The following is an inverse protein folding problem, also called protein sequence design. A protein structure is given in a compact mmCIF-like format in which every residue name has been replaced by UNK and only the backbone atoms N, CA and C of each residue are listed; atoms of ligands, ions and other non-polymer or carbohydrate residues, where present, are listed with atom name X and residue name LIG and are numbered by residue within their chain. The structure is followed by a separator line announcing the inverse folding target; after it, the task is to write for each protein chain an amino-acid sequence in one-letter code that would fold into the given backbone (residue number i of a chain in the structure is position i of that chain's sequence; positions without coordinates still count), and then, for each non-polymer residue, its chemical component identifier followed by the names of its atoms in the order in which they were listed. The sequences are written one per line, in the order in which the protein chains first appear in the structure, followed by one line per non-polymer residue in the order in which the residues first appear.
data_IF_832626771630
#
_entry.id   IF_832626771630
#
_cell.length_a   1.000
_cell.length_b   1.000
_cell.length_c   1.000
_cell.angle_alpha   90.00
_cell.angle_beta   90.00
_cell.angle_gamma   90.00
#
_symmetry.space_group_name_H-M   'P 1'
#
loop_
_entity.id
_entity.type
_entity.pdbx_description
1 polymer ?
#
# COMPACT_ATOMS: atom_id res chain seq x y z
N UNK A 1 6.24 -18.06 28.10
CA UNK A 1 7.51 -17.51 28.21
C UNK A 1 7.87 -16.83 27.22
N UNK A 2 8.56 -15.34 28.07
CA UNK A 2 9.37 -14.55 26.63
C UNK A 2 10.45 -15.08 26.53
N UNK A 3 10.50 -14.90 24.94
CA UNK A 3 11.76 -15.27 24.32
C UNK A 3 12.68 -13.78 24.40
N UNK A 4 13.77 -14.08 25.18
CA UNK A 4 14.51 -13.21 25.71
C UNK A 4 15.46 -12.93 24.17
N UNK A 5 14.72 -12.21 23.38
CA UNK A 5 15.88 -11.57 21.87
C UNK A 5 16.80 -11.29 22.08
N UNK A 6 18.55 -12.32 21.77
CA UNK A 6 19.43 -11.96 21.74
C UNK A 6 20.16 -10.38 21.90
N UNK A 7 21.03 -10.26 22.70
CA UNK A 7 21.35 -8.46 22.29
C UNK A 7 22.42 -8.17 21.23
N UNK A 8 22.76 -9.87 20.76
CA UNK A 8 23.15 -9.80 19.17
C UNK A 8 22.32 -9.34 18.32
N UNK A 9 21.13 -9.98 18.36
CA UNK A 9 20.20 -9.44 17.36
C UNK A 9 19.97 -7.80 17.07
N UNK A 10 19.71 -7.80 18.20
CA UNK A 10 19.75 -5.88 18.88
C UNK A 10 21.08 -5.33 17.90
N UNK A 11 22.05 -5.52 18.30
CA UNK A 11 22.75 -4.61 17.26
C UNK A 11 22.83 -4.91 15.41
N UNK A 12 22.60 -6.30 14.88
CA UNK A 12 22.39 -6.20 13.62
C UNK A 12 20.97 -5.36 13.02
N UNK A 13 20.18 -5.07 13.67
CA UNK A 13 18.57 -4.45 13.66
C UNK A 13 19.47 -2.57 13.68
N UNK A 14 20.03 -2.30 14.72
CA UNK A 14 20.50 -0.81 14.56
C UNK A 14 22.03 -0.53 13.67
N UNK A 15 22.37 -1.89 13.00
CA UNK A 15 23.05 -1.07 12.14
C UNK A 15 22.57 -1.15 10.83
N UNK A 16 21.34 -1.10 10.66
CA UNK A 16 20.90 -1.59 9.55
C UNK A 16 20.08 -0.32 9.49
N UNK A 17 19.38 -0.39 10.39
CA UNK A 17 18.21 1.08 10.73
C UNK A 17 19.28 2.13 10.72
N UNK A 18 20.37 2.07 11.01
CA UNK A 18 21.63 3.66 11.35
C UNK A 18 22.42 3.53 10.52
N UNK A 19 22.51 2.50 9.20
CA UNK A 19 22.92 3.10 8.01
C UNK A 19 22.95 3.52 7.19
N UNK A 20 23.89 4.23 6.47
CA UNK A 20 23.57 5.45 5.36
C UNK A 20 22.49 5.30 4.01
N UNK A 21 21.77 3.63 3.70
CA UNK A 21 20.82 3.23 3.37
C UNK A 21 19.47 3.05 4.54
N UNK A 22 19.32 4.10 6.00
CA UNK A 22 18.41 4.02 6.96
C UNK A 22 17.21 4.60 6.36
N UNK A 23 16.06 4.22 6.33
CA UNK A 23 14.95 4.77 5.77
C UNK A 23 14.71 6.36 7.16
N UNK A 24 14.77 7.52 6.12
CA UNK A 24 14.51 8.80 7.34
C UNK A 24 13.76 8.94 8.71
N UNK A 25 12.70 8.49 7.76
CA UNK A 25 11.51 8.03 9.11
C UNK A 25 11.97 7.77 10.51
N UNK A 26 12.42 6.09 10.21
CA UNK A 26 12.85 5.23 11.16
C UNK A 26 14.09 5.85 12.24
N UNK A 27 14.83 6.88 11.66
CA UNK A 27 16.50 7.15 12.02
C UNK A 27 15.04 8.41 12.78
N UNK A 28 14.59 9.22 12.64
CA UNK A 28 13.68 10.16 13.17
C UNK A 28 13.24 9.60 14.34
N UNK A 29 12.40 8.74 14.20
CA UNK A 29 11.79 8.00 15.22
C UNK A 29 12.60 7.27 16.37
N UNK A 30 13.49 6.85 15.97
CA UNK A 30 14.27 5.96 16.72
C UNK A 30 15.57 6.58 17.45
N UNK A 31 15.98 7.79 16.60
CA UNK A 31 16.49 8.36 17.81
C UNK A 31 17.08 9.62 17.64
N UNK A 32 15.33 10.50 16.74
CA UNK A 32 15.52 12.42 16.99
C UNK A 32 15.54 12.57 18.31
N UNK A 33 15.62 13.88 18.68
CA UNK A 33 16.15 14.53 19.71
C UNK A 33 14.54 14.60 20.67
N UNK A 34 13.64 14.16 20.50
CA UNK A 34 12.35 13.48 20.91
C UNK A 34 12.41 12.75 21.47
N UNK A 35 13.37 11.73 21.24
CA UNK A 35 13.14 10.79 22.15
C UNK A 35 13.52 10.40 23.41
N UNK A 36 13.00 10.01 24.72
CA UNK A 36 12.81 10.19 26.00
C UNK A 36 14.12 8.74 26.74
N UNK A 37 14.53 9.16 27.56
CA UNK A 37 15.64 8.32 28.34
C UNK A 37 16.04 6.77 26.78
N UNK A 38 17.19 6.39 27.07
CA UNK A 38 17.53 5.27 25.81
C UNK A 38 16.68 4.19 25.70
N UNK A 39 16.32 3.48 27.40
CA UNK A 39 15.46 2.72 28.30
C UNK A 39 14.30 2.53 27.90
N UNK A 40 13.50 3.67 27.31
CA UNK A 40 11.93 4.03 27.33
C UNK A 40 11.72 2.69 25.87
N UNK A 41 10.59 2.04 25.92
CA UNK A 41 10.00 1.23 24.79
C UNK A 41 9.17 1.86 23.95
N UNK A 42 9.75 1.70 22.65
CA UNK A 42 9.09 2.83 20.83
C UNK A 42 7.94 2.14 21.19
N UNK A 43 6.36 2.75 21.57
CA UNK A 43 5.24 2.30 21.22
C UNK A 43 4.83 2.87 19.81
N UNK A 44 4.61 2.14 19.25
CA UNK A 44 4.01 2.29 17.63
C UNK A 44 2.86 1.37 17.29
N UNK A 45 1.90 2.96 17.35
CA UNK A 45 0.54 2.62 17.28
C UNK A 45 -0.44 2.46 16.16
N UNK A 46 0.67 3.21 15.01
CA UNK A 46 -0.23 3.44 13.77
C UNK A 46 0.03 2.09 13.11
N UNK A 47 0.23 0.88 13.25
CA UNK A 47 0.89 -0.50 12.40
C UNK A 47 0.46 -1.88 13.27
N UNK A 48 -0.44 -2.89 12.87
CA UNK A 48 -0.09 -4.16 13.44
C UNK A 48 0.78 -4.82 13.60
N UNK A 49 0.59 -5.55 14.76
CA UNK A 49 2.01 -6.24 14.99
C UNK A 49 2.73 -7.22 13.96
N UNK A 50 2.28 -7.99 13.33
CA UNK A 50 2.49 -8.77 12.23
C UNK A 50 2.99 -7.88 10.52
N UNK A 51 2.33 -6.99 10.54
CA UNK A 51 2.48 -6.16 9.26
C UNK A 51 4.26 -5.62 9.96
N UNK A 52 4.43 -5.31 10.88
CA UNK A 52 5.51 -4.50 11.52
C UNK A 52 6.62 -5.62 11.83
N UNK A 53 6.04 -6.47 12.01
CA UNK A 53 7.44 -8.18 12.01
C UNK A 53 7.64 -8.33 10.36
N UNK A 54 6.62 -8.45 9.39
CA UNK A 54 6.81 -8.33 8.25
C UNK A 54 7.88 -7.54 7.81
N UNK A 55 7.72 -5.90 7.80
CA UNK A 55 8.30 -4.85 7.37
C UNK A 55 9.93 -5.12 8.06
N UNK A 56 9.84 -5.43 9.52
CA UNK A 56 11.23 -5.84 9.91
C UNK A 56 12.02 -7.04 9.37
N UNK A 57 11.30 -7.95 8.95
CA UNK A 57 12.01 -8.97 8.07
C UNK A 57 12.71 -8.59 6.88
N UNK A 58 11.45 -7.71 5.89
CA UNK A 58 12.69 -7.48 4.56
C UNK A 58 13.59 -6.19 4.92
N UNK A 59 13.39 -5.72 6.36
CA UNK A 59 14.79 -4.74 6.45
C UNK A 59 16.10 -5.91 6.69
N UNK A 60 15.89 -6.98 7.44
CA UNK A 60 17.02 -7.90 7.37
C UNK A 60 17.32 -8.51 6.34
N UNK A 61 16.39 -9.24 5.73
CA UNK A 61 16.45 -10.19 4.75
C UNK A 61 16.59 -9.60 3.42
N UNK A 62 16.23 -8.43 2.82
CA UNK A 62 15.27 -7.77 1.64
C UNK A 62 14.54 -8.75 0.91
N UNK A 63 13.81 -9.58 1.63
CA UNK A 63 12.66 -10.22 0.77
C UNK A 63 11.60 -10.39 2.09
N UNK A 64 9.90 -10.65 1.20
CA UNK A 64 9.23 -10.72 1.94
C UNK A 64 9.28 -12.49 3.08
N UNK A 65 8.08 -12.74 3.80
CA UNK A 65 8.33 -13.69 4.20
C UNK A 65 7.85 -14.74 3.63
N UNK A 66 7.64 -15.84 3.16
CA UNK A 66 7.28 -17.09 2.43
C UNK A 66 5.57 -17.28 2.71
N UNK A 67 4.86 -17.06 2.28
CA UNK A 67 3.25 -17.10 2.46
C UNK A 67 3.45 -18.57 2.60
N UNK A 68 3.17 -19.17 3.18
CA UNK A 68 2.88 -21.14 3.61
C UNK A 68 1.74 -21.66 2.53
N UNK A 69 0.82 -20.52 1.95
CA UNK A 69 -0.61 -20.99 0.71
C UNK A 69 -0.07 -21.15 -0.39
N UNK A 70 -0.29 -22.27 -0.94
CA UNK A 70 0.14 -22.22 -2.53
C UNK A 70 -1.26 -21.71 -3.29
N UNK A 71 -0.92 -20.04 -3.53
CA UNK A 71 -2.10 -19.09 -3.74
C UNK A 71 -2.26 -17.75 -3.35
N UNK A 72 -2.39 -16.79 -3.51
CA UNK A 72 -2.92 -15.85 -2.76
C UNK A 72 -3.83 -15.48 -2.10
N UNK A 73 -3.91 -15.34 -0.95
CA UNK A 73 -5.21 -15.68 -0.38
C UNK A 73 -5.66 -14.15 0.18
N UNK A 74 -7.19 -14.15 0.14
CA UNK A 74 -7.52 -12.78 1.15
C UNK A 74 -6.69 -12.09 1.98
N UNK A 75 -6.01 -12.75 2.98
CA UNK A 75 -5.29 -12.37 3.97
C UNK A 75 -3.98 -11.54 3.59
N UNK A 76 -3.73 -12.22 2.44
CA UNK A 76 -2.53 -11.83 1.88
C UNK A 76 -2.43 -10.80 0.85
N UNK A 77 -3.60 -10.21 0.49
CA UNK A 77 -3.73 -9.05 0.10
C UNK A 77 -4.04 -7.71 0.54
N UNK A 78 -5.07 -8.53 1.89
CA UNK A 78 -4.86 -7.25 3.14
C UNK A 78 -3.48 -6.83 4.02
N UNK A 79 -2.87 -7.71 3.69
CA UNK A 79 -1.14 -7.53 4.43
C UNK A 79 -0.32 -7.06 3.26
N UNK A 80 -0.53 -7.47 2.29
CA UNK A 80 0.35 -6.27 1.22
C UNK A 80 0.00 -4.91 1.15
N UNK A 81 -1.47 -5.03 1.31
CA UNK A 81 -2.29 -3.60 1.32
C UNK A 81 -1.43 -2.66 2.58
N UNK A 82 -2.13 -3.10 3.51
CA UNK A 82 -1.22 -2.28 5.18
C UNK A 82 0.30 -2.01 4.98
N UNK A 83 1.28 -3.43 4.13
CA UNK A 83 2.56 -3.25 4.16
C UNK A 83 2.99 -2.63 3.05
N UNK A 84 2.04 -2.07 2.05
CA UNK A 84 2.44 -0.51 1.08
C UNK A 84 2.56 0.39 2.21
N UNK A 85 1.80 0.88 2.77
CA UNK A 85 0.97 1.73 3.72
C UNK A 85 2.72 2.11 4.69
N UNK A 86 2.53 1.00 5.60
CA UNK A 86 4.31 0.81 6.19
C UNK A 86 5.06 1.20 5.25
N UNK A 87 5.33 0.67 4.22
CA UNK A 87 6.72 0.94 3.41
C UNK A 87 6.45 2.39 2.96
N UNK A 88 5.74 3.26 2.30
CA UNK A 88 5.34 4.18 1.92
C UNK A 88 5.96 5.41 2.98
N UNK A 89 5.48 5.47 4.24
CA UNK A 89 5.61 5.84 5.53
C UNK A 89 6.99 5.73 6.28
N UNK A 90 7.80 4.50 6.08
CA UNK A 90 9.13 4.65 6.58
C UNK A 90 10.10 4.73 5.32
N UNK A 91 9.44 5.15 3.98
CA UNK A 91 10.37 5.38 2.91
C UNK A 91 11.09 4.19 2.46
N UNK A 92 10.69 2.65 2.45
CA UNK A 92 11.14 1.78 1.99
C UNK A 92 10.71 1.57 0.63
N UNK A 93 11.25 2.25 -0.64
CA UNK A 93 10.83 2.22 -1.81
C UNK A 93 10.88 0.77 -2.08
N UNK A 94 11.56 -0.05 -2.49
CA UNK A 94 11.64 -1.32 -3.19
C UNK A 94 10.63 -2.66 -2.16
N UNK A 95 10.55 -1.95 -0.92
CA UNK A 95 8.94 -3.20 -0.52
C UNK A 95 8.00 -2.61 -0.84
N UNK A 96 7.82 -1.31 -0.97
CA UNK A 96 6.55 -0.36 -1.74
C UNK A 96 6.47 -0.74 -3.06
N UNK A 97 7.03 -1.09 -4.06
CA UNK A 97 7.08 -1.55 -5.02
C UNK A 97 6.70 -3.11 -5.39
N UNK A 98 7.37 -4.05 -4.60
CA UNK A 98 6.93 -5.39 -4.45
C UNK A 98 5.52 -5.70 -3.41
N UNK A 99 5.14 -4.58 -2.72
CA UNK A 99 3.25 -4.90 -2.69
C UNK A 99 3.02 -4.25 -3.29
N UNK A 100 3.45 -3.13 -4.42
CA UNK A 100 2.39 -2.75 -5.87
C UNK A 100 2.43 -3.62 -6.25
N UNK A 101 3.67 -4.71 -6.94
CA UNK A 101 3.30 -5.23 -7.89
C UNK A 101 2.23 -6.72 -7.22
N UNK A 102 2.58 -6.86 -6.18
CA UNK A 102 1.67 -8.25 -5.85
C UNK A 102 -0.04 -7.87 -5.57
N UNK A 103 -0.40 -6.84 -5.54
CA UNK A 103 -1.74 -6.38 -5.41
C UNK A 103 -2.18 -6.09 -6.70
N UNK A 104 -1.20 -5.56 -7.74
CA UNK A 104 -1.50 -5.47 -9.19
C UNK A 104 -2.00 -7.06 -9.86
N UNK A 105 -1.21 -7.88 -8.98
CA UNK A 105 -1.20 -9.37 -9.81
C UNK A 105 -2.60 -9.98 -8.94
N UNK A 106 -3.35 -9.52 -7.47
CA UNK A 106 -4.50 -9.64 -7.07
C UNK A 106 -5.86 -9.30 -7.00
N UNK A 107 -6.21 -8.74 -8.32
CA UNK A 107 -6.86 -7.53 -8.41
C UNK A 107 -8.17 -8.26 -7.96
N UNK A 108 -9.37 -8.06 -7.50
CA UNK A 108 -10.54 -8.78 -7.32
C UNK A 108 -11.70 -7.65 -7.46
N UNK A 109 -13.04 -7.60 -7.75
CA UNK A 109 -13.90 -6.83 -7.45
C UNK A 109 -14.58 -6.42 -5.96
N UNK A 110 -14.01 -7.20 -5.09
CA UNK A 110 -14.07 -6.34 -3.47
C UNK A 110 -13.13 -5.96 -3.26
N UNK A 111 -11.87 -6.07 -3.70
CA UNK A 111 -10.40 -4.98 -3.56
C UNK A 111 -10.09 -3.77 -4.09
N UNK A 112 -10.61 -4.03 -5.50
CA UNK A 112 -10.33 -2.77 -6.19
C UNK A 112 -10.51 -1.66 -5.74
N UNK A 113 -11.61 -1.10 -4.89
CA UNK A 113 -12.14 0.23 -4.88
C UNK A 113 -10.93 0.63 -3.99
N UNK A 114 -10.86 -0.26 -2.64
CA UNK A 114 -9.62 0.02 -1.52
C UNK A 114 -8.18 0.07 -2.92
N UNK A 115 -8.07 -0.38 -3.33
CA UNK A 115 -6.84 -0.46 -4.52
C UNK A 115 -6.28 0.48 -4.68
N UNK A 116 -7.59 0.84 -5.37
CA UNK A 116 -7.20 2.62 -5.85
C UNK A 116 -7.42 3.43 -5.09
N UNK A 117 -8.32 3.42 -3.77
CA UNK A 117 -8.03 4.33 -3.22
C UNK A 117 -6.43 4.74 -2.56
N UNK A 118 -5.70 3.15 -2.03
CA UNK A 118 -4.20 3.07 -1.97
C UNK A 118 -3.51 3.46 -2.53
N UNK A 119 -3.57 3.55 -3.74
CA UNK A 119 -2.82 4.01 -5.31
C UNK A 119 -2.60 5.10 -5.51
N UNK A 120 -3.98 5.93 -5.11
CA UNK A 120 -4.05 7.47 -5.49
C UNK A 120 -3.32 8.12 -4.39
N UNK A 121 -3.58 7.40 -2.61
CA UNK A 121 -2.99 7.86 -1.66
C UNK A 121 -1.84 8.05 -1.86
N UNK A 122 -0.58 6.68 -1.83
CA UNK A 122 0.28 6.60 -1.70
C UNK A 122 1.30 6.89 -3.24
N UNK A 123 0.59 7.38 -4.44
CA UNK A 123 1.11 7.22 -5.57
C UNK A 123 1.93 6.25 -6.53
N UNK A 124 1.15 5.30 -5.99
CA UNK A 124 1.15 3.39 -6.97
C UNK A 124 0.38 3.61 -8.18
N UNK A 125 1.22 4.51 -9.19
CA UNK A 125 0.36 4.32 -10.77
C UNK A 125 0.50 3.54 -11.32
N UNK A 126 0.99 2.36 -11.23
CA UNK A 126 1.11 1.35 -11.97
C UNK A 126 0.09 0.51 -11.24
N UNK A 127 -0.21 0.43 -9.87
CA UNK A 127 -1.46 -0.37 -9.34
C UNK A 127 -3.11 0.50 -9.74
N UNK A 128 -2.55 1.69 -9.83
CA UNK A 128 -3.74 2.50 -9.88
C UNK A 128 -4.02 1.86 -11.94
N UNK A 129 -3.58 2.11 -12.61
CA UNK A 129 -4.12 1.22 -14.02
C UNK A 129 -3.96 -0.04 -14.14
N UNK A 130 -3.34 -0.72 -13.29
CA UNK A 130 -3.76 -1.91 -13.14
C UNK A 130 -5.29 -2.45 -12.76
N UNK A 131 -5.92 -1.65 -11.89
CA UNK A 131 -7.10 -1.48 -11.37
C UNK A 131 -7.85 -0.80 -12.72
N UNK A 132 -7.59 0.10 -13.10
CA UNK A 132 -8.09 0.91 -14.16
C UNK A 132 -8.92 -0.83 -14.97
N UNK A 133 -8.04 -1.22 -15.73
CA UNK A 133 -7.51 -1.99 -16.36
C UNK A 133 -8.77 -3.23 -16.16
N UNK A 134 -8.74 -3.77 -14.86
CA UNK A 134 -9.66 -4.55 -14.20
C UNK A 134 -11.74 -4.08 -14.49
N UNK A 135 -11.41 -2.63 -14.61
CA UNK A 135 -12.75 -2.16 -14.26
C UNK A 135 -13.40 -1.75 -15.85
N UNK A 136 -12.37 -2.01 -16.96
CA UNK A 136 -12.76 -1.54 -18.26
C UNK A 136 -13.59 -2.58 -18.69
N UNK A 137 -13.55 -4.02 -17.81
CA UNK A 137 -14.95 -5.24 -17.92
C UNK A 137 -16.06 -4.63 -17.47
N UNK A 138 -17.26 -5.09 -18.17
CA UNK A 138 -18.22 -4.35 -17.83
C UNK A 138 -19.11 -4.82 -16.66
N UNK A 139 -18.71 -6.56 -16.70
CA UNK A 139 -19.22 -6.88 -15.85
C UNK A 139 -18.25 -6.96 -14.47
N UNK A 140 -17.41 -6.70 -14.28
CA UNK A 140 -16.15 -6.36 -13.20
C UNK A 140 -16.56 -4.62 -12.55
N UNK A 141 -17.06 -3.85 -13.15
CA UNK A 141 -18.13 -2.49 -12.91
C UNK A 141 -19.07 -2.61 -12.61
N UNK A 142 -19.97 -3.29 -12.78
CA UNK A 142 -21.03 -3.83 -12.30
C UNK A 142 -21.33 -3.94 -10.93
N UNK A 143 -20.31 -5.34 -10.90
CA UNK A 143 -19.90 -5.99 -9.19
C UNK A 143 -19.85 -4.43 -8.41
N UNK A 144 -18.30 -3.80 -9.18
CA UNK A 144 -17.95 -3.35 -8.02
C UNK A 144 -18.99 -1.94 -7.91
N UNK A 145 -19.67 -1.24 -8.83
CA UNK A 145 -20.40 -0.10 -8.22
C UNK A 145 -21.52 -0.32 -7.43
N UNK A 146 -22.03 -2.33 -7.30
CA UNK A 146 -22.89 -2.81 -6.31
C UNK A 146 -21.69 -2.71 -4.58
N UNK A 147 -20.80 -2.80 -4.67
CA UNK A 147 -20.47 -2.96 -3.53
C UNK A 147 -20.01 -1.62 -2.42
N UNK A 148 -19.71 -1.79 -1.23
CA UNK A 148 -19.65 -0.47 -0.13
C UNK A 148 -18.38 -0.40 -0.69
N UNK A 149 -17.07 -0.88 -1.14
CA UNK A 149 -15.62 -0.51 -1.49
C UNK A 149 -16.12 0.98 -2.47
N UNK A 150 -16.91 0.56 -3.59
CA UNK A 150 -17.34 1.78 -4.67
C UNK A 150 -17.92 2.85 -3.40
N UNK A 151 -18.89 2.72 -2.58
CA UNK A 151 -19.50 4.44 -1.91
C UNK A 151 -18.22 4.78 -1.05
N UNK A 152 -17.42 3.96 -0.48
CA UNK A 152 -16.17 4.88 0.29
C UNK A 152 -15.17 5.09 -0.57
N UNK A 153 -15.01 4.68 -1.86
CA UNK A 153 -14.45 5.44 -3.00
C UNK A 153 -14.59 6.70 -3.31
N UNK A 154 -16.39 6.65 -4.49
CA UNK A 154 -16.60 8.19 -4.27
C UNK A 154 -16.71 9.17 -3.27
N UNK A 155 -16.34 9.23 -2.05
CA UNK A 155 -16.27 9.37 -0.93
C UNK A 155 -14.55 10.25 -0.02
N UNK A 156 -13.93 9.42 -0.51
CA UNK A 156 -12.76 10.02 -0.40
C UNK A 156 -11.50 9.98 -1.70
N UNK A 157 -12.01 9.61 -2.98
CA UNK A 157 -11.06 9.81 -4.47
C UNK A 157 -12.01 9.67 -5.42
N UNK A 158 -12.80 11.47 -5.39
CA UNK A 158 -13.75 11.41 -6.42
C UNK A 158 -13.30 11.89 -7.57
N UNK A 159 -11.76 12.07 -7.74
CA UNK A 159 -10.94 12.33 -8.89
C UNK A 159 -10.44 11.11 -9.65
N UNK A 160 -10.38 10.26 -8.90
CA UNK A 160 -10.41 8.76 -9.35
C UNK A 160 -11.20 8.38 -10.34
N UNK A 161 -12.64 8.27 -9.53
CA UNK A 161 -13.88 8.03 -10.43
C UNK A 161 -13.93 9.28 -11.48
N UNK A 162 -13.54 10.51 -11.68
CA UNK A 162 -13.81 11.10 -12.61
C UNK A 162 -12.73 10.82 -13.82
N UNK A 163 -11.76 10.43 -13.33
CA UNK A 163 -10.49 9.78 -14.46
C UNK A 163 -11.36 8.04 -14.98
N UNK A 164 -11.68 7.56 -14.44
CA UNK A 164 -12.33 6.00 -14.67
C UNK A 164 -13.44 6.69 -15.83
N UNK A 165 -14.61 7.39 -15.64
CA UNK A 165 -15.39 7.77 -16.39
C UNK A 165 -15.18 8.28 -17.94
N UNK A 166 -13.82 9.29 -18.23
CA UNK A 166 -13.16 9.82 -18.65
C UNK A 166 -12.42 8.29 -19.27
N UNK A 167 -12.02 7.30 -19.00
CA UNK A 167 -11.25 6.21 -20.28
C UNK A 167 -12.60 5.58 -20.60
N UNK A 168 -13.97 5.37 -20.21
CA UNK A 168 -14.55 4.43 -19.69
C UNK A 168 -15.46 5.13 -20.90
N UNK A 169 -15.82 6.65 -21.00
CA UNK A 169 -16.49 7.36 -22.61
C UNK A 169 -15.61 7.02 -23.50
N UNK A 170 -16.44 6.79 -24.89
CA UNK A 170 -15.75 6.83 -25.78
C UNK A 170 -15.34 8.30 -26.40
N UNK A 171 -14.30 7.89 -27.22
CA UNK A 171 -13.73 9.56 -27.71
C UNK A 171 -14.54 10.35 -28.12
N UNK A 172 -16.14 9.93 -28.84
CA UNK A 172 -16.39 10.69 -29.79
C UNK A 172 -17.60 11.20 -29.16
N UNK A 173 -17.59 10.95 -27.76
CA UNK A 173 -18.74 11.55 -26.77
C UNK A 173 -17.79 12.69 -26.20
N UNK A 174 -16.32 11.93 -25.70
CA UNK A 174 -15.50 13.42 -25.62
C UNK A 174 -15.11 14.19 -25.95
N UNK A 175 -15.02 14.32 -27.44
CA UNK A 175 -15.07 15.38 -27.95
C UNK A 175 -16.23 16.43 -28.40
N UNK A 176 -17.01 15.72 -28.20
CA UNK A 176 -18.46 16.48 -28.06
C UNK A 176 -19.01 17.18 -27.00
N UNK A 177 -18.41 16.98 -25.89
CA UNK A 177 -18.66 17.26 -24.45
C UNK A 177 -17.78 18.99 -24.28
N UNK A 178 -16.09 18.75 -25.29
CA UNK A 178 -15.39 20.25 -25.61
C UNK A 178 -15.92 20.96 -26.14
N UNK A 179 -16.93 20.72 -27.40
CA UNK A 179 -17.50 21.18 -28.13
C UNK A 179 -18.54 22.53 -27.48
N UNK A 180 -19.50 21.44 -26.70
CA UNK A 180 -20.38 22.03 -25.99
C UNK A 180 -19.89 22.81 -24.86
N UNK A 181 -18.80 23.12 -24.44
CA UNK A 181 -18.24 23.62 -23.17
C UNK A 181 -17.54 24.85 -23.59
N UNK A 182 -17.23 24.94 -25.21
CA UNK A 182 -16.64 26.23 -26.13
C UNK A 182 -17.47 27.09 -27.11
N UNK A 183 -18.85 26.93 -26.60
CA UNK A 183 -19.89 27.87 -27.01
C UNK A 183 -20.53 28.33 -25.60
#
# INVERSE_FOLDING_TARGET
MMEQTSPFESAAIYSRLIGPCSPPVFKAELFGDMRGKASDPIEIDDIEADVFNSLLHFIYTDSLPESTSEGATQEDVVTASHLLVAADRYGIERLKLICEDKLCNDIDSNMVATSLTLAKQHGCDGLKEACFEFLVSPSNLEKVIASEGYQHLKRSCPSVLKELIARLLPVELTAAKDIIRSI
#
